data_IF_725174197014
#
_entry.id   IF_725174197014
#
_cell.length_a   1.000
_cell.length_b   1.000
_cell.length_c   1.000
_cell.angle_alpha   90.00
_cell.angle_beta   90.00
_cell.angle_gamma   90.00
#
_symmetry.space_group_name_H-M   'P 1'
#
loop_
_entity.id
_entity.type
_entity.pdbx_description
1 polymer ?
#
# COMPACT_ATOMS: atom_id res chain seq x y z
N UNK A 1 -7.47 6.74 -12.57
CA UNK A 1 -8.14 5.07 -11.91
C UNK A 1 -7.92 5.37 -10.64
N UNK A 2 -9.05 4.77 -10.38
CA UNK A 2 -8.89 4.81 -8.49
C UNK A 2 -9.47 4.12 -7.84
N UNK A 3 -8.70 4.17 -6.85
CA UNK A 3 -8.64 2.60 -5.69
C UNK A 3 -8.81 3.39 -4.22
N UNK A 4 -10.23 2.89 -3.59
CA UNK A 4 -10.32 3.61 -2.05
C UNK A 4 -10.82 2.98 -1.31
N UNK A 5 -10.11 2.75 -0.02
CA UNK A 5 -10.82 1.60 1.11
C UNK A 5 -12.07 2.13 1.63
N UNK A 6 -13.05 0.71 1.70
CA UNK A 6 -14.66 0.97 2.33
C UNK A 6 -14.91 1.42 3.45
N UNK A 7 -15.18 2.35 3.97
CA UNK A 7 -15.68 2.48 5.26
C UNK A 7 -16.96 2.39 5.30
N UNK A 8 -17.50 1.95 6.77
CA UNK A 8 -19.10 1.53 6.74
C UNK A 8 -19.64 3.11 7.16
N UNK A 9 -21.34 3.08 6.81
CA UNK A 9 -22.26 4.42 6.95
C UNK A 9 -21.58 5.28 5.88
N UNK A 10 -20.53 5.08 4.53
CA UNK A 10 -20.52 5.81 3.93
C UNK A 10 -21.56 5.52 2.03
N UNK A 11 -21.51 6.37 1.29
CA UNK A 11 -22.93 6.54 0.13
C UNK A 11 -22.00 5.32 -0.48
N UNK A 12 -20.45 4.80 -0.54
CA UNK A 12 -20.05 3.78 -1.14
C UNK A 12 -20.11 2.52 -0.63
N UNK A 13 -20.31 2.26 0.56
CA UNK A 13 -20.59 1.13 1.25
C UNK A 13 -22.11 0.73 1.11
N UNK A 14 -22.54 1.80 0.94
CA UNK A 14 -24.41 1.52 0.54
C UNK A 14 -24.60 0.90 -0.50
N UNK A 15 -23.89 1.73 -2.20
CA UNK A 15 -23.91 1.06 -3.00
C UNK A 15 -23.65 0.02 -3.52
N UNK A 16 -22.55 -0.87 -2.55
CA UNK A 16 -22.20 -2.39 -2.23
C UNK A 16 -22.73 -3.09 -1.46
N UNK A 17 -23.72 -2.61 -0.60
CA UNK A 17 -24.92 -3.55 0.00
C UNK A 17 -26.29 -3.55 -0.59
N UNK A 18 -26.55 -2.45 -1.46
CA UNK A 18 -27.69 -2.86 -2.40
C UNK A 18 -27.38 -3.39 -3.73
N UNK A 19 -26.41 -3.47 -4.29
CA UNK A 19 -25.97 -4.37 -5.15
C UNK A 19 -25.59 -3.35 -6.70
N UNK A 20 -25.69 -2.23 -6.71
CA UNK A 20 -24.96 -1.38 -7.32
C UNK A 20 -23.76 -1.31 -8.06
N UNK A 21 -23.08 -1.63 -7.06
CA UNK A 21 -21.32 -1.91 -7.20
C UNK A 21 -21.02 -3.54 -6.52
N UNK A 22 -20.80 -4.20 -7.95
CA UNK A 22 -20.43 -5.57 -7.71
C UNK A 22 -19.12 -5.62 -8.01
N UNK A 23 -18.63 -5.27 -8.73
CA UNK A 23 -16.76 -5.41 -9.71
C UNK A 23 -15.95 -4.73 -8.39
N UNK A 24 -14.94 -4.92 -8.70
CA UNK A 24 -13.37 -3.97 -8.44
C UNK A 24 -13.51 -4.76 -6.19
N UNK A 25 -14.47 -5.17 -5.62
CA UNK A 25 -14.03 -5.50 -4.72
C UNK A 25 -12.90 -6.35 -3.91
N UNK A 26 -12.13 -5.64 -2.77
CA UNK A 26 -10.83 -6.62 -2.85
C UNK A 26 -10.57 -6.66 -0.88
N UNK A 27 -11.17 -7.58 -0.13
CA UNK A 27 -10.45 -8.83 -0.92
C UNK A 27 -12.17 -9.27 -1.31
N UNK A 28 -12.55 -10.45 -1.73
CA UNK A 28 -14.25 -10.88 -2.05
C UNK A 28 -14.35 -10.58 -0.71
N UNK A 29 -15.69 -9.52 -0.70
CA UNK A 29 -16.60 -9.91 0.83
C UNK A 29 -17.03 -11.49 0.99
N UNK A 30 -17.11 -12.17 0.22
CA UNK A 30 -17.53 -13.75 0.82
C UNK A 30 -16.88 -14.23 2.35
N UNK A 31 -15.21 -13.82 1.81
CA UNK A 31 -13.97 -14.67 2.04
C UNK A 31 -13.65 -14.48 3.46
N UNK A 32 -13.64 -13.00 3.67
CA UNK A 32 -12.60 -12.59 4.92
C UNK A 32 -13.73 -11.36 5.36
N UNK A 33 -14.73 -11.05 6.32
CA UNK A 33 -15.60 -10.09 7.59
C UNK A 33 -14.84 -9.81 8.00
N UNK A 34 -13.50 -10.39 8.65
CA UNK A 34 -12.54 -9.11 9.54
C UNK A 34 -11.35 -8.49 9.11
N UNK A 35 -11.25 -8.50 7.13
CA UNK A 35 -10.40 -7.54 6.95
C UNK A 35 -11.10 -6.40 6.31
N UNK A 36 -10.28 -5.15 6.00
CA UNK A 36 -10.53 -4.16 5.48
C UNK A 36 -10.61 -4.66 4.00
N UNK A 37 -12.11 -4.12 3.66
CA UNK A 37 -12.84 -3.73 2.23
C UNK A 37 -12.19 -2.58 1.52
N UNK A 38 -11.57 -2.82 -0.11
CA UNK A 38 -11.26 -1.80 -1.05
C UNK A 38 -12.16 -2.18 -2.48
N UNK A 39 -12.32 -0.37 -2.69
CA UNK A 39 -12.69 -0.95 -4.19
C UNK A 39 -11.65 -0.54 -4.76
N UNK A 40 -11.57 -1.01 -6.20
CA UNK A 40 -10.66 -0.63 -7.35
C UNK A 40 -11.11 -0.71 -8.07
N UNK A 41 -11.34 0.19 -8.95
CA UNK A 41 -11.82 0.43 -10.45
C UNK A 41 -11.72 -0.47 -11.54
N UNK A 42 -12.54 -1.86 -12.00
CA UNK A 42 -11.96 -2.46 -13.25
C UNK A 42 -11.56 -2.34 -14.03
N UNK A 43 -11.36 -1.12 -14.42
CA UNK A 43 -10.31 -0.44 -15.57
C UNK A 43 -9.52 -0.24 -15.28
N UNK A 44 -8.72 -0.61 -14.50
CA UNK A 44 -7.51 -0.45 -14.01
C UNK A 44 -6.38 -2.06 -14.24
N UNK A 45 -7.56 -3.04 -14.79
CA UNK A 45 -7.16 -4.24 -14.87
C UNK A 45 -6.23 -4.90 -13.87
N UNK A 46 -5.39 -6.03 -14.01
CA UNK A 46 -4.73 -6.92 -13.05
C UNK A 46 -3.41 -6.44 -13.28
N UNK A 47 -2.89 -5.73 -14.59
CA UNK A 47 -1.50 -5.49 -15.13
C UNK A 47 -1.30 -4.38 -14.31
N UNK A 48 -1.74 -2.97 -13.45
CA UNK A 48 -1.42 -2.01 -12.98
C UNK A 48 -0.19 -1.98 -11.83
N UNK A 49 0.28 -3.28 -11.29
CA UNK A 49 1.03 -3.25 -10.09
C UNK A 49 2.77 -3.36 -10.93
N UNK A 50 2.70 -4.39 -12.32
CA UNK A 50 3.51 -4.43 -13.38
C UNK A 50 3.72 -3.38 -14.03
N UNK A 51 2.67 -2.41 -14.26
CA UNK A 51 2.73 -1.15 -15.33
C UNK A 51 3.76 -0.35 -14.50
N UNK A 52 3.36 -0.16 -13.53
CA UNK A 52 4.09 0.47 -12.28
C UNK A 52 5.73 0.32 -12.21
N UNK A 53 5.95 -1.10 -12.10
CA UNK A 53 7.16 -1.34 -11.64
C UNK A 53 7.84 -1.23 -12.87
N UNK A 54 7.42 -1.27 -14.01
CA UNK A 54 7.81 -1.07 -15.68
C UNK A 54 8.12 0.63 -15.34
N UNK A 55 7.65 1.39 -15.18
CA UNK A 55 7.67 2.50 -15.21
C UNK A 55 8.72 3.22 -14.04
N UNK A 56 8.55 2.87 -13.16
CA UNK A 56 9.40 3.06 -11.97
C UNK A 56 11.04 2.57 -12.29
N UNK A 57 11.09 1.42 -12.65
CA UNK A 57 12.27 0.61 -13.43
C UNK A 57 13.43 0.62 -11.61
N UNK A 58 12.76 0.37 -10.83
CA UNK A 58 13.43 -0.10 -9.55
C UNK A 58 13.67 1.60 -8.74
N UNK A 59 13.85 2.94 -9.50
CA UNK A 59 14.02 3.89 -8.95
C UNK A 59 13.62 4.04 -7.34
N UNK A 60 14.35 4.33 -6.63
CA UNK A 60 14.60 4.59 -4.99
C UNK A 60 13.68 5.48 -4.31
N UNK A 61 13.28 6.47 -5.16
CA UNK A 61 12.43 7.17 -5.05
C UNK A 61 10.58 6.79 -4.95
N UNK A 62 10.54 5.73 -5.66
CA UNK A 62 9.17 4.97 -5.22
C UNK A 62 9.05 3.66 -4.19
N UNK A 63 8.35 3.95 -3.07
CA UNK A 63 8.34 3.10 -2.25
C UNK A 63 7.32 2.11 -2.49
N UNK A 64 7.53 0.91 -2.73
CA UNK A 64 6.95 -0.44 -3.08
C UNK A 64 6.22 -0.71 -1.53
N UNK A 65 5.34 -1.60 -1.36
CA UNK A 65 4.91 -1.88 -0.43
C UNK A 65 5.01 -4.07 -0.87
N UNK A 66 6.16 -3.94 -0.78
CA UNK A 66 7.03 -5.29 -0.81
C UNK A 66 5.89 -6.05 0.29
N UNK A 67 5.98 -7.48 0.03
CA UNK A 67 5.48 -8.33 1.35
C UNK A 67 6.55 -8.16 2.26
N UNK A 68 5.87 -8.32 3.31
CA UNK A 68 6.76 -8.09 4.47
C UNK A 68 8.02 -8.86 4.47
N UNK A 69 8.39 -10.39 3.90
CA UNK A 69 9.30 -10.61 3.74
C UNK A 69 10.71 -10.60 2.36
N UNK A 70 9.66 -9.34 1.52
CA UNK A 70 10.66 -8.84 0.32
C UNK A 70 11.67 -7.74 1.02
N UNK A 71 13.13 -7.76 0.44
CA UNK A 71 13.84 -6.48 0.52
C UNK A 71 13.01 -5.17 -0.37
N UNK A 72 13.10 -4.50 0.50
CA UNK A 72 11.95 -2.81 0.00
C UNK A 72 10.86 -2.71 0.74
N UNK A 73 10.57 -3.87 1.86
CA UNK A 73 9.49 -3.57 2.29
C UNK A 73 9.36 -2.23 3.20
N UNK A 74 8.77 -1.05 3.21
CA UNK A 74 8.65 0.30 3.96
C UNK A 74 7.62 -0.30 4.97
N UNK A 75 7.40 -1.07 6.09
CA UNK A 75 6.66 -1.25 6.93
C UNK A 75 7.70 -0.54 8.16
N UNK A 76 6.77 0.34 9.27
CA UNK A 76 7.41 1.41 9.94
C UNK A 76 7.58 0.57 11.51
N UNK A 77 6.54 -0.61 11.71
CA UNK A 77 6.89 -1.14 12.48
C UNK A 77 7.97 -2.64 12.83
N UNK A 78 8.80 -2.47 13.80
CA UNK A 78 10.13 -3.12 14.06
C UNK A 78 11.49 -2.63 13.33
N UNK A 79 11.67 -1.06 12.88
CA UNK A 79 12.51 -1.07 12.45
C UNK A 79 13.65 -0.54 13.62
N UNK A 80 14.47 -1.43 14.20
CA UNK A 80 15.85 -1.35 15.28
C UNK A 80 16.45 -0.43 14.49
N UNK A 81 16.90 -0.40 13.07
CA UNK A 81 17.65 0.24 12.24
C UNK A 81 17.70 1.62 12.55
N UNK A 82 16.08 1.88 12.19
CA UNK A 82 15.91 3.44 12.18
C UNK A 82 16.01 3.80 13.86
N UNK A 83 15.89 3.62 14.89
CA UNK A 83 16.30 3.61 15.71
C UNK A 83 17.12 4.09 15.83
N UNK A 84 17.80 3.26 15.89
CA UNK A 84 19.73 3.67 15.94
C UNK A 84 20.27 4.36 14.96
N UNK A 85 19.91 4.61 13.93
CA UNK A 85 20.44 5.97 13.37
C UNK A 85 19.63 7.24 13.95
N UNK A 86 18.20 7.34 14.17
CA UNK A 86 18.18 8.54 14.62
C UNK A 86 18.83 8.68 16.42
N UNK A 87 18.97 7.73 16.82
CA UNK A 87 19.97 7.83 18.37
C UNK A 87 21.39 8.74 17.89
N UNK A 88 21.27 8.12 16.38
CA UNK A 88 23.52 8.58 15.90
C UNK A 88 22.98 10.11 15.38
N UNK A 89 22.04 10.63 15.38
CA UNK A 89 21.24 11.89 15.11
C UNK A 89 21.03 12.42 13.78
N UNK A 90 20.36 11.19 13.36
CA UNK A 90 19.89 11.42 12.00
C UNK A 90 18.39 12.08 11.98
N UNK A 91 17.93 12.93 11.40
CA UNK A 91 16.90 13.49 11.20
C UNK A 91 16.42 13.79 10.25
N UNK A 92 15.08 14.07 10.03
CA UNK A 92 14.56 14.16 8.40
C UNK A 92 13.06 13.41 8.34
N UNK A 93 12.14 13.26 7.27
CA UNK A 93 11.18 12.07 7.23
C UNK A 93 12.00 10.93 7.17
N UNK A 94 11.22 9.87 7.78
CA UNK A 94 11.44 8.68 7.75
C UNK A 94 11.91 8.17 6.05
N UNK A 95 11.81 7.66 5.20
CA UNK A 95 12.21 7.51 4.19
C UNK A 95 13.38 8.55 3.64
N UNK A 96 13.08 9.31 4.24
CA UNK A 96 14.97 10.11 3.44
C UNK A 96 15.98 9.51 5.05
N UNK A 97 15.89 9.29 5.88
CA UNK A 97 16.29 8.49 6.64
C UNK A 97 17.07 7.26 6.23
N UNK A 98 16.46 6.56 5.63
CA UNK A 98 15.95 5.11 5.43
C UNK A 98 17.12 5.36 4.08
N UNK A 99 16.54 6.16 2.99
CA UNK A 99 17.47 6.15 1.78
C UNK A 99 18.84 6.92 1.84
N UNK A 100 19.32 7.09 2.59
CA UNK A 100 20.60 8.01 3.13
C UNK A 100 21.30 7.15 3.59
N UNK A 101 21.11 6.12 4.68
CA UNK A 101 21.83 5.18 5.41
C UNK A 101 22.08 3.51 4.74
N UNK A 102 20.72 3.53 4.20
CA UNK A 102 20.54 1.90 3.73
C UNK A 102 21.04 1.48 2.35
N UNK A 103 20.84 2.89 1.65
CA UNK A 103 21.10 3.11 0.50
C UNK A 103 22.77 2.77 -0.23
N UNK A 104 23.27 1.17 0.14
CA UNK A 104 24.44 0.60 -0.35
C UNK A 104 24.59 -0.81 -1.05
#
# INVERSE_FOLDING_TARGET
FTGVRVYAHTPLAKAIADGSIKGGLHPDKRQAAHEPLFYLSPQLGSHAPALIDELTAGDSRFLALATPAEKGSYNYADDDVLCQLIERGARGAYWDIIRHNLGG
#
